data_IF_153984597419
#
_entry.id   IF_153984597419
#
_cell.length_a   1.000
_cell.length_b   1.000
_cell.length_c   1.000
_cell.angle_alpha   90.00
_cell.angle_beta   90.00
_cell.angle_gamma   90.00
#
_symmetry.space_group_name_H-M   'P 1'
#
loop_
_entity.id
_entity.type
_entity.pdbx_description
1 polymer ?
#
# COMPACT_ATOMS: atom_id res chain seq x y z
N UNK A 1 -8.97 14.01 -9.81
CA UNK A 1 -8.70 12.57 -8.76
C UNK A 1 -9.59 12.54 -7.78
N UNK A 2 -10.31 12.03 -7.18
CA UNK A 2 -11.10 11.54 -6.12
C UNK A 2 -10.40 11.15 -4.54
N UNK A 3 -10.19 11.38 -3.41
CA UNK A 3 -9.19 10.65 -2.62
C UNK A 3 -9.82 9.32 -2.55
N UNK A 4 -11.18 9.54 -2.26
CA UNK A 4 -11.69 8.35 -1.65
C UNK A 4 -11.86 7.43 -2.84
N UNK A 5 -12.48 7.56 -3.76
CA UNK A 5 -12.29 6.48 -5.17
C UNK A 5 -10.44 6.20 -4.95
N UNK A 6 -9.61 6.50 -5.34
CA UNK A 6 -8.10 6.19 -5.29
C UNK A 6 -8.00 5.46 -3.67
N UNK A 7 -8.51 5.80 -2.75
CA UNK A 7 -7.91 4.38 -1.60
C UNK A 7 -8.92 3.57 -1.86
N UNK A 8 -10.20 3.61 -1.92
CA UNK A 8 -11.06 2.28 -2.47
C UNK A 8 -10.31 1.57 -3.69
N UNK A 9 -9.49 2.01 -4.55
CA UNK A 9 -9.10 1.26 -5.83
C UNK A 9 -8.14 0.68 -5.10
N UNK A 10 -6.83 1.28 -4.26
CA UNK A 10 -5.84 0.43 -4.23
C UNK A 10 -6.08 -0.46 -2.78
N UNK A 11 -7.11 -0.06 -2.12
CA UNK A 11 -7.83 -1.37 -0.97
C UNK A 11 -8.17 -2.55 -2.11
N UNK A 12 -8.90 -2.63 -2.69
CA UNK A 12 -9.50 -3.31 -3.90
C UNK A 12 -8.03 -4.43 -4.84
N UNK A 13 -7.38 -3.35 -5.32
CA UNK A 13 -6.11 -3.80 -5.39
C UNK A 13 -5.21 -4.37 -4.31
N UNK A 14 -4.91 -4.65 -3.06
CA UNK A 14 -4.53 -5.27 -2.12
C UNK A 14 -5.20 -6.09 -1.84
N UNK A 15 -6.40 -6.55 -2.22
CA UNK A 15 -7.05 -7.63 -1.47
C UNK A 15 -7.28 -8.98 -2.80
N UNK A 16 -6.28 -8.42 -3.65
CA UNK A 16 -6.16 -9.40 -4.63
C UNK A 16 -4.72 -10.75 -4.24
N UNK A 17 -4.49 -9.77 -2.77
CA UNK A 17 -3.71 -10.90 -2.19
C UNK A 17 -3.99 -12.35 -1.42
N UNK A 18 -3.94 -13.07 -0.85
CA UNK A 18 -4.89 -14.19 -0.92
C UNK A 18 -3.98 -13.93 0.96
N UNK A 19 -4.99 -13.96 1.97
CA UNK A 19 -4.38 -14.07 3.44
C UNK A 19 -4.10 -12.44 3.87
N UNK A 20 -3.95 -11.52 2.93
CA UNK A 20 -3.74 -10.27 3.42
C UNK A 20 -4.84 -9.12 3.66
N UNK A 21 -5.00 -8.86 5.01
CA UNK A 21 -6.49 -8.13 5.89
C UNK A 21 -5.92 -6.65 5.33
N UNK A 22 -7.13 -5.82 4.73
CA UNK A 22 -7.29 -4.70 4.37
C UNK A 22 -7.60 -3.55 4.72
N UNK A 23 -7.41 -2.72 6.00
CA UNK A 23 -8.25 -1.39 6.68
C UNK A 23 -8.15 -0.49 5.91
N UNK A 24 -9.05 0.20 6.20
CA UNK A 24 -9.40 1.69 5.86
C UNK A 24 -8.44 2.49 6.97
N UNK A 25 -8.21 1.96 7.98
CA UNK A 25 -7.77 2.64 9.05
C UNK A 25 -7.20 1.53 10.07
N UNK A 26 -6.10 2.32 10.31
CA UNK A 26 -5.01 1.03 11.48
C UNK A 26 -6.36 0.62 12.59
N UNK A 27 -6.84 -0.80 12.79
CA UNK A 27 -7.40 -1.02 14.12
C UNK A 27 -6.51 -0.77 15.34
N UNK A 28 -7.58 -1.29 16.27
CA UNK A 28 -6.98 -1.14 17.68
C UNK A 28 -6.00 -2.38 18.28
N UNK A 29 -6.65 -3.79 17.76
CA UNK A 29 -5.41 -4.59 17.32
C UNK A 29 -5.49 -5.04 16.56
N UNK A 30 -4.03 -5.71 15.90
CA UNK A 30 -3.41 -5.99 14.49
C UNK A 30 -3.13 -7.53 13.99
N UNK A 31 -3.84 -7.66 13.15
CA UNK A 31 -4.07 -9.27 12.92
C UNK A 31 -2.81 -9.56 11.74
N UNK A 32 -1.71 -9.63 11.53
CA UNK A 32 -0.84 -10.04 10.77
C UNK A 32 -1.24 -10.74 9.76
N UNK A 33 -1.34 -10.66 8.31
CA UNK A 33 -0.83 -9.66 7.78
C UNK A 33 -1.65 -9.02 7.30
N UNK A 34 -1.33 -7.46 7.49
CA UNK A 34 -2.45 -6.25 7.51
C UNK A 34 -1.61 -5.18 6.89
N UNK A 35 -2.58 -4.75 5.65
CA UNK A 35 -2.36 -3.34 5.16
C UNK A 35 -3.62 -2.04 5.57
N UNK A 36 -3.04 -1.29 5.59
CA UNK A 36 -3.61 -0.22 5.74
C UNK A 36 -3.01 1.14 4.72
N UNK A 37 -4.42 1.63 4.08
CA UNK A 37 -3.65 2.88 2.78
C UNK A 37 -3.95 4.13 3.25
N UNK A 38 -2.80 5.00 3.85
CA UNK A 38 -2.51 6.20 3.96
C UNK A 38 -3.02 7.37 2.98
N UNK A 39 -2.78 8.34 3.82
CA UNK A 39 -3.54 9.88 3.12
C UNK A 39 -2.83 10.10 2.12
N UNK A 40 -3.50 10.64 1.17
CA UNK A 40 -2.95 11.19 0.08
C UNK A 40 -2.20 12.27 0.31
N UNK A 41 -1.38 12.47 -0.33
CA UNK A 41 -0.65 14.55 -0.91
C UNK A 41 -0.71 14.54 -1.71
N UNK A 42 -1.82 15.62 -2.36
CA UNK A 42 -1.29 16.16 -3.71
C UNK A 42 -0.32 17.07 -3.48
N UNK A 43 -0.13 17.16 -4.98
CA UNK A 43 0.14 18.54 -5.95
C UNK A 43 -0.54 19.06 -7.07
N UNK A 44 -1.03 20.05 -7.13
CA UNK A 44 -1.67 20.39 -8.35
C UNK A 44 -1.38 20.93 -9.19
N UNK A 45 -2.09 20.55 -10.26
CA UNK A 45 -1.14 21.17 -11.40
C UNK A 45 0.27 21.21 -12.15
N UNK A 46 0.77 20.10 -11.74
CA UNK A 46 1.78 19.43 -11.75
C UNK A 46 2.11 20.05 -13.45
N UNK A 47 1.97 20.18 -14.76
CA UNK A 47 1.90 20.28 -15.88
C UNK A 47 1.36 21.98 -16.21
N UNK A 48 1.87 22.54 -17.13
CA UNK A 48 1.75 23.98 -17.79
C UNK A 48 0.45 24.20 -18.24
N UNK A 49 -0.58 23.59 -18.19
CA UNK A 49 -1.85 22.93 -18.93
C UNK A 49 -2.77 23.48 -18.07
N UNK A 50 -2.51 23.01 -16.49
CA UNK A 50 -3.36 22.94 -15.83
C UNK A 50 -4.35 22.19 -15.82
N UNK A 51 -3.97 20.65 -15.36
CA UNK A 51 -5.06 19.26 -15.22
C UNK A 51 -4.65 18.17 -15.06
N UNK A 52 -3.60 18.12 -14.56
CA UNK A 52 -2.81 16.85 -14.23
C UNK A 52 -2.28 17.39 -12.98
N UNK A 53 -2.51 16.61 -11.79
CA UNK A 53 -2.29 16.21 -10.80
C UNK A 53 -1.71 15.54 -10.15
N UNK A 54 -1.40 15.03 -9.27
CA UNK A 54 -0.12 13.76 -9.21
C UNK A 54 -0.13 14.24 -7.19
N UNK A 55 -0.37 12.85 -6.54
CA UNK A 55 -0.81 12.82 -5.38
C UNK A 55 0.23 11.36 -4.65
N UNK A 56 0.74 11.54 -3.65
CA UNK A 56 1.53 10.62 -3.29
C UNK A 56 0.86 9.77 -1.93
N UNK A 57 1.30 8.26 -1.62
CA UNK A 57 0.39 7.68 -0.39
C UNK A 57 1.36 6.61 -0.10
N UNK A 58 1.43 6.58 0.94
CA UNK A 58 2.18 5.10 1.85
C UNK A 58 0.84 4.27 2.20
N UNK A 59 1.29 3.10 1.34
CA UNK A 59 0.55 1.95 2.04
C UNK A 59 1.73 1.25 3.27
N UNK A 60 0.99 1.00 4.70
CA UNK A 60 1.73 0.34 5.58
C UNK A 60 1.12 -1.53 5.22
N UNK A 61 2.03 -1.89 4.94
CA UNK A 61 2.04 -3.12 5.23
C UNK A 61 2.85 -3.82 6.49
N UNK A 62 1.73 -4.36 7.48
CA UNK A 62 2.76 -5.41 8.64
C UNK A 62 2.38 -6.30 8.14
N UNK A 63 3.90 -7.40 8.54
CA UNK A 63 3.85 -7.99 8.28
C UNK A 63 3.61 -9.73 9.39
N UNK A 64 4.50 -8.95 10.37
CA UNK A 64 4.55 -10.11 11.47
C UNK A 64 5.05 -9.78 12.65
N UNK A 65 4.86 -10.20 13.83
CA UNK A 65 5.56 -9.73 14.96
C UNK A 65 7.25 -9.53 14.50
N UNK A 66 7.56 -9.20 15.62
CA UNK A 66 9.36 -9.24 15.78
C UNK A 66 9.66 -10.72 16.34
N UNK A 67 8.96 -11.27 17.02
CA UNK A 67 9.48 -12.20 17.94
C UNK A 67 8.89 -13.79 17.24
N UNK A 68 7.85 -13.76 16.22
CA UNK A 68 7.90 -14.46 15.36
C UNK A 68 9.20 -15.26 14.49
N UNK A 69 9.55 -15.90 14.22
CA UNK A 69 10.43 -16.04 13.08
C UNK A 69 10.10 -17.25 12.08
N UNK A 70 8.99 -17.82 12.00
CA UNK A 70 8.08 -18.21 11.27
C UNK A 70 7.91 -17.01 10.24
N UNK A 71 8.09 -17.15 8.81
CA UNK A 71 7.68 -16.68 7.90
C UNK A 71 8.27 -15.47 7.18
N UNK A 72 9.33 -15.73 6.67
CA UNK A 72 10.73 -14.95 5.99
C UNK A 72 10.34 -15.30 4.62
N UNK A 73 9.73 -16.59 4.13
CA UNK A 73 9.09 -16.81 2.90
C UNK A 73 8.02 -15.98 2.52
N UNK A 74 7.39 -15.52 3.54
CA UNK A 74 6.08 -14.82 3.26
C UNK A 74 6.26 -13.11 3.10
N UNK A 75 7.30 -12.91 3.94
CA UNK A 75 8.21 -11.65 3.87
C UNK A 75 8.55 -11.59 2.15
N UNK A 76 9.37 -12.72 2.45
CA UNK A 76 10.11 -12.54 0.77
C UNK A 76 8.98 -12.17 -0.33
N UNK A 77 8.68 -13.06 -0.32
CA UNK A 77 7.03 -12.84 -1.25
C UNK A 77 6.73 -11.78 -1.41
N UNK A 78 5.85 -10.82 -0.30
CA UNK A 78 5.65 -9.68 -0.03
C UNK A 78 6.68 -8.40 -1.12
N UNK A 79 7.68 -8.82 -0.80
CA UNK A 79 8.65 -8.07 -1.00
C UNK A 79 8.91 -8.12 -2.48
N UNK A 80 8.81 -9.54 -3.28
CA UNK A 80 9.36 -9.44 -4.50
C UNK A 80 8.71 -8.73 -5.53
N UNK A 81 9.17 -8.10 -6.57
CA UNK A 81 8.69 -7.55 -7.32
C UNK A 81 7.53 -7.71 -8.52
N UNK A 82 7.67 -9.20 -8.46
CA UNK A 82 6.43 -9.97 -8.96
C UNK A 82 6.38 -11.23 -8.01
N UNK A 83 4.83 -11.83 -8.65
CA UNK A 83 4.62 -13.22 -8.24
C UNK A 83 3.18 -12.93 -7.27
N UNK A 84 2.18 -13.82 -7.02
CA UNK A 84 1.19 -13.70 -6.64
C UNK A 84 1.31 -13.23 -5.26
N UNK A 85 2.07 -12.70 -4.47
CA UNK A 85 2.32 -12.55 -3.22
C UNK A 85 3.08 -11.01 -3.42
N UNK A 86 2.94 -10.77 -4.09
CA UNK A 86 4.33 -9.46 -4.59
C UNK A 86 3.03 -8.45 -4.19
N UNK A 87 3.43 -7.32 -2.88
CA UNK A 87 2.58 -6.23 -2.81
C UNK A 87 2.84 -5.20 -4.21
N UNK A 88 3.79 -4.95 -4.62
CA UNK A 88 4.13 -4.13 -5.55
C UNK A 88 3.36 -5.00 -7.10
N UNK A 89 2.94 -6.28 -7.39
CA UNK A 89 2.33 -6.53 -8.24
C UNK A 89 0.54 -6.26 -8.10
N UNK A 90 0.67 -6.62 -6.93
CA UNK A 90 -0.76 -6.08 -6.45
C UNK A 90 -1.58 -4.81 -6.64
N UNK A 91 -0.35 -3.98 -6.16
CA UNK A 91 -1.02 -2.39 -6.17
C UNK A 91 -1.04 -1.90 -7.33
N UNK A 92 0.21 -2.72 -8.60
CA UNK A 92 0.23 -1.87 -10.18
C UNK A 92 -0.84 -3.14 -10.83
N UNK A 93 -1.65 -3.80 -10.42
CA UNK A 93 -2.43 -4.77 -10.64
C UNK A 93 -3.41 -4.01 -11.81
N UNK A 94 -4.40 -2.91 -10.58
CA UNK A 94 -4.95 -1.84 -12.10
C UNK A 94 -4.50 -0.92 -11.42
N UNK A 95 -3.69 0.25 -12.87
CA UNK A 95 -3.17 1.29 -12.72
C UNK A 95 -3.66 2.27 -12.87
N UNK A 96 -5.01 1.99 -13.19
CA UNK A 96 -5.66 2.93 -13.55
C UNK A 96 -6.96 3.53 -12.19
N UNK A 97 -7.05 2.48 -11.42
CA UNK A 97 -8.18 2.06 -10.13
C UNK A 97 -9.31 2.35 -10.62
N UNK A 98 -9.54 1.30 -12.19
CA UNK A 98 -11.32 1.13 -12.50
C UNK A 98 -11.30 2.78 -13.62
N UNK A 99 -10.55 3.58 -13.85
CA UNK A 99 -10.66 4.39 -14.35
C UNK A 99 -10.59 5.77 -13.11
N UNK A 100 -10.35 6.14 -12.03
CA UNK A 100 -10.48 6.88 -10.93
C UNK A 100 -9.10 8.19 -11.30
N UNK A 101 -8.02 7.32 -11.93
CA UNK A 101 -6.76 8.15 -12.27
C UNK A 101 -6.26 7.64 -13.61
N UNK A 102 -5.07 8.61 -13.94
CA UNK A 102 -4.65 7.76 -15.26
C UNK A 102 -3.30 6.88 -15.49
N UNK A 103 -2.54 6.66 -14.49
CA UNK A 103 -2.03 5.97 -13.63
C UNK A 103 -1.45 5.93 -12.72
N UNK A 104 -0.97 4.57 -12.10
CA UNK A 104 -0.03 5.01 -10.76
C UNK A 104 1.23 4.21 -10.78
N UNK A 105 2.58 4.55 -9.51
CA UNK A 105 3.46 3.80 -9.81
C UNK A 105 3.89 3.60 -8.08
N UNK A 106 4.49 2.21 -7.87
CA UNK A 106 5.01 1.87 -6.49
C UNK A 106 6.56 2.00 -7.15
N UNK A 107 7.29 3.32 -6.21
CA UNK A 107 8.09 4.05 -6.40
C UNK A 107 9.41 3.03 -5.42
N UNK A 108 8.82 2.76 -4.11
CA UNK A 108 9.85 2.16 -3.29
C UNK A 108 9.25 1.64 -2.18
N UNK A 109 9.75 0.58 -1.34
CA UNK A 109 9.23 -0.28 0.08
C UNK A 109 10.48 0.28 0.62
N UNK A 110 10.21 0.85 2.29
CA UNK A 110 11.29 1.17 3.07
C UNK A 110 10.56 -0.05 4.92
N UNK A 111 11.61 -0.50 4.78
CA UNK A 111 11.57 -1.22 6.40
C UNK A 111 11.50 -0.66 7.60
N UNK A 112 10.33 -0.47 8.85
CA UNK A 112 9.90 0.25 9.55
C UNK A 112 9.39 -0.68 10.62
N UNK A 113 9.28 -0.54 11.93
CA UNK A 113 8.52 -0.91 12.76
C UNK A 113 7.53 -0.38 13.21
N UNK A 114 5.99 -0.84 13.56
CA UNK A 114 4.64 -0.96 13.81
C UNK A 114 4.61 -1.08 15.44
N UNK A 115 4.76 -0.68 16.36
CA UNK A 115 4.03 -0.57 17.46
C UNK A 115 2.36 -0.93 18.03
N UNK A 116 1.87 -1.53 18.92
CA UNK A 116 0.66 -1.25 19.00
C UNK A 116 0.70 -2.44 20.42
N UNK A 117 -0.13 -1.56 21.43
CA UNK A 117 -0.39 -2.50 22.51
C UNK A 117 0.62 -2.78 23.46
N UNK A 118 1.84 -2.36 22.89
CA UNK A 118 3.24 -3.34 23.62
C UNK A 118 3.88 -4.54 22.78
N UNK A 119 3.49 -4.25 21.26
CA UNK A 119 3.79 -5.50 20.70
C UNK A 119 4.44 -4.60 19.54
N UNK A 120 5.11 -5.35 18.99
CA UNK A 120 6.69 -4.59 17.65
C UNK A 120 5.52 -5.71 16.56
N UNK A 121 5.87 -5.09 15.71
CA UNK A 121 5.90 -5.59 14.53
C UNK A 121 6.66 -5.60 13.47
N UNK A 122 7.06 -5.83 12.19
CA UNK A 122 7.78 -5.39 11.43
C UNK A 122 6.77 -5.21 10.50
N UNK A 123 6.87 -4.26 9.70
CA UNK A 123 6.33 -3.74 8.90
C UNK A 123 7.27 -2.48 7.62
N UNK A 124 6.43 -2.50 6.80
CA UNK A 124 7.15 -1.57 5.38
C UNK A 124 6.41 -1.14 4.75
N UNK A 125 6.77 0.04 4.17
CA UNK A 125 6.09 1.17 4.26
C UNK A 125 6.00 1.66 2.49
N UNK A 126 5.05 1.15 1.49
CA UNK A 126 5.49 1.30 0.14
C UNK A 126 4.45 2.60 -0.56
N UNK A 127 6.00 3.36 -0.95
CA UNK A 127 5.52 4.94 -1.53
C UNK A 127 5.08 4.20 -3.02
N UNK A 128 4.18 4.83 -3.01
CA UNK A 128 3.14 5.17 -4.54
C UNK A 128 3.16 6.45 -5.35
N UNK A 129 3.37 6.90 -6.11
CA UNK A 129 3.20 8.14 -6.88
C UNK A 129 1.76 7.85 -7.68
N UNK A 130 0.93 8.71 -7.94
CA UNK A 130 -0.24 8.64 -9.01
C UNK A 130 -0.57 9.55 -9.38
N UNK A 131 -0.85 10.01 -10.97
CA UNK A 131 -1.14 11.02 -11.78
C UNK A 131 -2.51 10.86 -12.20
N UNK A 132 -3.33 12.11 -12.19
CA UNK A 132 -4.43 12.02 -12.36
C UNK A 132 -5.57 13.05 -12.47
#
# INVERSE_FOLDING_TARGET
MNPSQVRDGLKTNLQTIAGLRVYDLIPDTVTPPAAVVGQLDFTFDIDNARGLDQAQVDVLVIVQRFSERSGQDKLDAFLAGTGAGSIKTALESDRTLSGAVNTLRVTGAEAGTYDSQGVSFLSYRYRLTIWG
#
